data_IF_483345555895
#
_entry.id   IF_483345555895
#
_cell.length_a   1.000
_cell.length_b   1.000
_cell.length_c   1.000
_cell.angle_alpha   90.00
_cell.angle_beta   90.00
_cell.angle_gamma   90.00
#
_symmetry.space_group_name_H-M   'P 1'
#
loop_
_entity.id
_entity.type
_entity.pdbx_description
1 polymer ?
#
# COMPACT_ATOMS: atom_id res chain seq x y z
N UNK A 1 32.78 7.50 3.44
CA UNK A 1 32.44 6.09 3.67
C UNK A 1 32.05 5.39 2.93
N UNK A 2 32.58 4.45 2.47
CA UNK A 2 32.77 3.06 1.12
C UNK A 2 31.29 2.75 1.64
N UNK A 3 30.22 2.60 1.36
CA UNK A 3 29.43 1.61 1.30
C UNK A 3 29.81 0.32 0.32
N UNK A 4 30.22 -0.47 0.91
CA UNK A 4 30.87 -1.83 0.43
C UNK A 4 29.49 -2.85 0.94
N UNK A 5 28.37 -2.46 -0.29
CA UNK A 5 27.55 -3.23 -1.15
C UNK A 5 28.47 -4.44 -1.53
N UNK A 6 28.17 -5.45 -0.21
CA UNK A 6 28.07 -6.92 -0.47
C UNK A 6 27.51 -7.42 -1.95
N UNK A 7 29.36 -7.41 -2.55
CA UNK A 7 29.25 -7.83 -4.01
C UNK A 7 29.77 -9.87 -4.19
N UNK A 8 29.54 -10.26 -3.92
CA UNK A 8 29.88 -12.23 -3.91
C UNK A 8 28.56 -12.79 -3.70
N UNK A 9 27.96 -13.46 -4.24
CA UNK A 9 27.23 -14.43 -5.02
C UNK A 9 26.04 -14.45 -5.64
N UNK A 10 25.89 -13.30 -6.58
CA UNK A 10 24.55 -13.40 -7.20
C UNK A 10 24.21 -13.94 -9.08
N UNK A 11 25.43 -14.53 -9.40
CA UNK A 11 25.50 -15.02 -10.70
C UNK A 11 24.88 -16.17 -11.23
N UNK A 12 24.82 -16.99 -10.28
CA UNK A 12 24.46 -18.35 -10.50
C UNK A 12 23.02 -18.88 -10.78
N UNK A 13 21.92 -17.89 -10.35
CA UNK A 13 20.64 -17.98 -10.43
C UNK A 13 19.78 -17.20 -11.45
N UNK A 14 20.34 -16.45 -12.37
CA UNK A 14 19.38 -15.50 -13.08
C UNK A 14 19.53 -16.10 -14.55
N UNK A 15 20.12 -16.57 -15.38
CA UNK A 15 19.81 -17.02 -16.33
C UNK A 15 18.65 -17.82 -16.96
N UNK A 16 18.60 -18.87 -16.08
CA UNK A 16 17.39 -19.63 -15.70
C UNK A 16 15.88 -19.21 -16.06
N UNK A 17 15.83 -17.86 -15.47
CA UNK A 17 14.60 -16.99 -15.26
C UNK A 17 13.98 -16.38 -16.19
N UNK A 18 15.21 -15.78 -17.19
CA UNK A 18 15.02 -14.42 -18.29
C UNK A 18 14.16 -15.53 -19.90
N UNK A 19 14.57 -16.62 -19.90
CA UNK A 19 14.19 -17.21 -20.82
C UNK A 19 12.49 -17.74 -20.81
N UNK A 20 11.92 -18.50 -19.08
CA UNK A 20 10.73 -18.54 -18.83
C UNK A 20 9.67 -17.05 -18.96
N UNK A 21 10.02 -16.07 -19.06
CA UNK A 21 9.73 -14.48 -18.71
C UNK A 21 9.29 -14.03 -20.03
N UNK A 22 10.23 -14.32 -21.43
CA UNK A 22 9.77 -14.08 -22.70
C UNK A 22 8.04 -14.27 -22.99
N UNK A 23 7.99 -15.63 -22.68
CA UNK A 23 6.87 -16.60 -23.44
C UNK A 23 5.50 -16.16 -22.56
N UNK A 24 5.68 -15.75 -21.02
CA UNK A 24 4.07 -15.41 -20.36
C UNK A 24 4.21 -13.98 -20.55
N UNK A 25 4.22 -13.17 -21.11
CA UNK A 25 4.40 -11.45 -21.18
C UNK A 25 3.71 -11.03 -22.42
N UNK A 26 4.13 -11.70 -23.28
CA UNK A 26 3.85 -11.32 -25.08
C UNK A 26 2.58 -10.95 -25.04
N UNK A 27 1.49 -11.51 -23.90
CA UNK A 27 -0.02 -11.40 -23.99
C UNK A 27 -0.67 -10.25 -23.42
N UNK A 28 -0.14 -9.69 -22.47
CA UNK A 28 -0.18 -8.51 -21.49
C UNK A 28 0.04 -6.87 -22.20
N UNK A 29 0.35 -7.22 -24.06
CA UNK A 29 0.87 -5.42 -23.90
C UNK A 29 -0.68 -4.95 -24.25
N UNK A 30 -1.22 -4.80 -23.36
CA UNK A 30 -1.86 -3.82 -22.40
C UNK A 30 -1.27 -2.24 -22.38
N UNK A 31 -1.70 -1.56 -23.66
CA UNK A 31 -1.58 -0.33 -24.22
C UNK A 31 -1.87 0.99 -22.80
N UNK A 32 -2.16 0.15 -21.69
CA UNK A 32 -2.66 1.15 -20.36
C UNK A 32 -1.47 1.41 -19.66
N UNK A 33 -0.20 0.81 -19.78
CA UNK A 33 0.85 1.09 -18.92
C UNK A 33 1.29 2.05 -19.61
N UNK A 34 1.78 1.89 -21.14
CA UNK A 34 2.16 3.02 -22.25
C UNK A 34 2.78 4.34 -21.86
N UNK A 35 1.02 5.04 -21.09
CA UNK A 35 1.15 6.32 -20.52
C UNK A 35 2.18 6.54 -19.34
N UNK A 36 1.69 5.66 -18.43
CA UNK A 36 2.20 5.52 -16.88
C UNK A 36 3.70 5.69 -17.55
N UNK A 37 4.34 4.65 -17.89
CA UNK A 37 6.08 4.57 -18.27
C UNK A 37 6.50 5.20 -18.89
N UNK A 38 6.16 6.21 -19.69
CA UNK A 38 6.72 7.16 -20.76
C UNK A 38 6.63 8.45 -19.72
N UNK A 39 5.67 8.41 -18.87
CA UNK A 39 5.36 9.84 -18.09
C UNK A 39 6.77 9.66 -16.81
N UNK A 40 7.00 8.14 -16.66
CA UNK A 40 8.03 7.88 -15.72
C UNK A 40 9.32 7.98 -16.36
N UNK A 41 9.43 7.77 -17.74
CA UNK A 41 10.68 7.81 -18.47
C UNK A 41 10.81 9.15 -18.93
N UNK A 42 10.15 10.22 -18.86
CA UNK A 42 10.05 11.29 -18.59
C UNK A 42 10.53 11.94 -17.45
N UNK A 43 10.42 11.87 -16.34
CA UNK A 43 10.82 12.36 -15.16
C UNK A 43 12.24 11.73 -15.18
N UNK A 44 12.84 10.77 -15.27
CA UNK A 44 14.02 9.73 -15.03
C UNK A 44 15.13 10.53 -16.13
N UNK A 45 14.67 11.00 -17.18
CA UNK A 45 15.22 11.49 -18.47
C UNK A 45 15.70 12.90 -18.08
N UNK A 46 14.73 13.55 -17.05
CA UNK A 46 14.82 14.74 -16.72
C UNK A 46 15.90 14.92 -15.04
N UNK A 47 15.17 13.96 -14.19
CA UNK A 47 15.78 13.69 -12.62
C UNK A 47 17.15 13.29 -12.64
N UNK A 48 17.22 12.39 -13.65
CA UNK A 48 18.53 11.54 -13.17
C UNK A 48 19.53 10.68 -14.33
N UNK A 49 19.01 10.94 -15.37
CA UNK A 49 19.46 10.32 -16.81
C UNK A 49 20.76 11.60 -17.24
N UNK A 50 20.89 12.53 -16.22
CA UNK A 50 21.70 13.20 -16.75
C UNK A 50 23.11 12.97 -15.89
N UNK A 51 22.83 12.00 -14.92
CA UNK A 51 24.02 11.78 -13.64
C UNK A 51 24.58 10.63 -13.46
N UNK A 52 24.32 9.57 -14.87
CA UNK A 52 24.81 8.41 -15.58
C UNK A 52 25.45 8.64 -16.60
N UNK A 53 27.46 7.97 -16.03
CA UNK A 53 28.38 8.76 -16.85
C UNK A 53 28.03 7.70 -18.62
N UNK A 54 27.47 6.61 -18.52
CA UNK A 54 26.83 6.07 -19.44
C UNK A 54 25.04 5.81 -19.12
N UNK A 55 24.64 6.85 -19.96
CA UNK A 55 22.70 7.15 -20.17
C UNK A 55 22.66 5.85 -20.76
N UNK A 56 21.27 5.49 -19.63
CA UNK A 56 20.26 4.28 -19.96
C UNK A 56 19.90 4.43 -21.03
N UNK A 57 20.05 4.22 -22.43
CA UNK A 57 19.32 4.41 -23.82
C UNK A 57 17.77 4.11 -23.54
N UNK A 58 17.08 5.34 -23.39
CA UNK A 58 15.53 5.67 -23.46
C UNK A 58 15.05 5.01 -24.74
N UNK A 59 14.45 3.35 -24.76
CA UNK A 59 13.51 3.15 -26.11
C UNK A 59 12.02 3.69 -25.81
N UNK A 60 11.83 5.07 -26.65
CA UNK A 60 10.33 5.34 -26.56
C UNK A 60 9.08 4.15 -27.24
N UNK A 61 9.59 3.13 -28.40
CA UNK A 61 9.21 2.36 -27.98
C UNK A 61 8.54 0.70 -27.34
N UNK A 62 9.42 1.12 -26.04
CA UNK A 62 9.76 -0.19 -25.20
C UNK A 62 10.10 0.38 -23.81
N UNK A 63 9.19 1.27 -23.22
CA UNK A 63 9.25 1.64 -22.13
C UNK A 63 9.54 1.00 -20.59
N UNK A 64 8.72 -0.27 -21.00
CA UNK A 64 9.13 -1.51 -19.94
C UNK A 64 10.48 -2.04 -20.09
N UNK A 65 10.95 -2.00 -21.22
CA UNK A 65 12.55 -2.72 -21.51
C UNK A 65 12.98 -1.53 -20.36
N UNK A 66 13.12 -0.09 -21.07
CA UNK A 66 13.46 0.86 -20.44
C UNK A 66 14.01 0.99 -18.92
N UNK A 67 12.70 0.31 -18.08
CA UNK A 67 12.19 0.43 -16.74
C UNK A 67 13.18 -0.77 -16.16
N UNK A 68 12.67 -2.12 -16.71
CA UNK A 68 13.53 -3.56 -16.45
C UNK A 68 14.81 -3.04 -15.82
N UNK A 69 15.65 -2.10 -17.69
CA UNK A 69 16.56 -2.31 -17.43
C UNK A 69 17.67 -0.94 -16.24
N UNK A 70 16.62 -0.07 -15.97
CA UNK A 70 16.84 0.69 -14.98
C UNK A 70 16.86 0.10 -13.67
N UNK A 71 15.86 -0.80 -13.37
CA UNK A 71 15.50 -1.72 -12.13
C UNK A 71 16.74 -2.73 -11.80
N UNK A 72 17.41 -3.44 -12.86
CA UNK A 72 18.68 -4.11 -12.83
C UNK A 72 19.74 -3.10 -12.35
N UNK A 73 20.11 -2.20 -13.16
CA UNK A 73 21.15 -1.05 -12.78
C UNK A 73 21.22 -0.82 -11.15
N UNK A 74 19.65 -0.76 -10.80
CA UNK A 74 19.99 0.09 -9.34
C UNK A 74 20.04 -1.57 -8.35
N UNK A 75 19.93 -2.32 -8.46
CA UNK A 75 20.37 -4.17 -8.01
C UNK A 75 21.75 -4.42 -8.28
N UNK A 76 22.53 -3.79 -9.32
CA UNK A 76 23.81 -3.92 -9.48
C UNK A 76 24.73 -2.95 -9.09
N UNK A 77 23.94 -2.50 -7.80
CA UNK A 77 24.35 -1.48 -7.40
C UNK A 77 25.49 -0.27 -8.24
N UNK A 78 24.89 -0.16 -9.33
CA UNK A 78 25.65 0.83 -10.50
C UNK A 78 24.82 1.94 -11.02
N UNK A 79 23.49 2.35 -10.12
CA UNK A 79 23.17 3.34 -10.04
C UNK A 79 23.78 4.85 -9.19
N UNK A 80 23.61 5.79 -9.60
CA UNK A 80 24.29 6.91 -8.68
C UNK A 80 22.59 6.91 -7.52
N UNK A 81 23.28 7.51 -6.10
CA UNK A 81 22.94 7.48 -4.87
C UNK A 81 21.30 8.06 -4.93
N UNK A 82 21.45 9.17 -5.88
CA UNK A 82 19.77 10.24 -6.21
C UNK A 82 19.10 9.10 -7.05
N UNK A 83 19.19 8.17 -7.68
CA UNK A 83 18.37 7.63 -8.46
C UNK A 83 17.68 6.33 -7.65
N UNK A 84 18.10 6.06 -6.32
CA UNK A 84 17.63 5.24 -5.08
C UNK A 84 16.21 5.63 -4.83
N UNK A 85 16.58 6.80 -4.38
CA UNK A 85 16.14 8.14 -3.53
C UNK A 85 14.78 8.70 -4.52
N UNK A 86 15.07 9.29 -5.79
CA UNK A 86 13.96 8.98 -6.80
C UNK A 86 13.21 8.24 -7.19
N UNK A 87 13.78 6.56 -7.54
CA UNK A 87 12.88 5.53 -7.26
C UNK A 87 11.65 5.29 -6.00
N UNK A 88 11.84 5.86 -5.16
CA UNK A 88 10.78 5.80 -3.98
C UNK A 88 10.08 6.61 -4.05
N UNK A 89 10.53 8.26 -3.83
CA UNK A 89 10.27 9.87 -3.64
C UNK A 89 10.18 10.51 -4.66
N UNK A 90 10.47 10.33 -5.93
CA UNK A 90 11.13 11.38 -6.76
C UNK A 90 9.97 10.78 -7.73
N UNK A 91 8.92 10.05 -8.04
CA UNK A 91 8.05 9.55 -9.38
C UNK A 91 6.88 10.50 -8.67
N UNK A 92 6.18 11.29 -9.30
CA UNK A 92 4.59 11.71 -9.26
C UNK A 92 4.33 11.43 -10.34
N UNK A 93 2.90 10.81 -9.95
CA UNK A 93 2.35 10.15 -11.49
C UNK A 93 0.64 10.95 -10.71
N UNK A 94 0.35 11.46 -10.02
CA UNK A 94 -1.34 11.72 -9.59
C UNK A 94 -1.44 12.75 -11.07
N UNK A 95 -1.10 13.73 -11.68
CA UNK A 95 -2.06 14.13 -13.04
C UNK A 95 -2.30 12.55 -13.73
N UNK A 96 -1.13 11.67 -14.14
CA UNK A 96 -1.22 10.70 -15.43
C UNK A 96 -2.44 10.10 -14.73
N UNK A 97 -2.42 9.50 -13.59
CA UNK A 97 -3.80 8.61 -12.95
C UNK A 97 -5.03 9.31 -12.94
N UNK A 98 -4.78 10.42 -12.83
CA UNK A 98 -6.71 10.73 -12.68
C UNK A 98 -6.96 10.98 -14.63
N UNK A 99 -5.56 11.47 -15.21
CA UNK A 99 -6.31 11.61 -16.23
C UNK A 99 -6.56 9.96 -17.09
N UNK A 100 -5.98 9.11 -16.85
CA UNK A 100 -6.22 7.84 -16.95
C UNK A 100 -7.44 7.16 -16.17
N UNK A 101 -8.03 7.64 -15.33
CA UNK A 101 -9.25 7.30 -14.36
C UNK A 101 -9.90 8.24 -15.08
N UNK A 102 -10.10 9.22 -15.47
CA UNK A 102 -11.09 10.03 -16.29
C UNK A 102 -12.09 9.41 -17.17
N UNK A 103 -10.70 8.98 -18.56
CA UNK A 103 -10.78 8.74 -19.96
C UNK A 103 -11.34 6.73 -19.81
N UNK A 104 -10.71 6.57 -18.79
CA UNK A 104 -11.22 4.69 -18.84
C UNK A 104 -12.68 4.51 -17.92
N UNK A 105 -12.66 5.25 -16.93
CA UNK A 105 -13.56 5.38 -15.70
C UNK A 105 -14.94 6.05 -16.06
N UNK A 106 -14.93 7.13 -17.62
CA UNK A 106 -15.41 8.52 -17.41
C UNK A 106 -15.83 9.06 -16.72
N UNK A 107 -15.24 9.01 -15.61
CA UNK A 107 -14.93 10.05 -14.51
C UNK A 107 -14.84 11.85 -14.85
N UNK A 108 -16.11 12.19 -15.58
CA UNK A 108 -15.50 13.89 -15.67
C UNK A 108 -16.82 13.94 -14.09
N UNK A 109 -15.67 15.33 -13.39
CA UNK A 109 -15.72 15.87 -12.22
C UNK A 109 -16.00 17.44 -12.71
N UNK A 110 -16.16 18.39 -13.60
CA UNK A 110 -16.97 19.64 -13.46
C UNK A 110 -18.10 19.93 -13.03
N UNK A 111 -18.62 18.74 -12.24
CA UNK A 111 -20.16 19.28 -11.73
C UNK A 111 -19.39 19.95 -10.10
N UNK A 112 -20.09 21.01 -9.83
CA UNK A 112 -20.53 21.50 -8.14
C UNK A 112 -20.90 20.66 -7.34
N UNK A 113 -20.79 19.78 -6.40
CA UNK A 113 -21.66 19.11 -5.68
C UNK A 113 -20.80 17.63 -4.77
N UNK A 114 -19.48 17.36 -5.07
CA UNK A 114 -19.23 16.62 -4.67
C UNK A 114 -18.94 16.57 -2.73
N UNK A 115 -19.31 17.85 -2.15
CA UNK A 115 -18.81 17.63 -0.47
C UNK A 115 -19.43 17.04 0.10
N UNK A 116 -20.70 15.92 -0.02
CA UNK A 116 -21.21 15.51 0.73
C UNK A 116 -20.97 13.99 0.15
N UNK A 117 -20.80 12.84 1.20
CA UNK A 117 -20.18 11.58 1.82
C UNK A 117 -20.95 10.72 0.67
N UNK A 118 -22.48 11.07 1.02
CA UNK A 118 -23.49 9.99 0.44
C UNK A 118 -23.25 10.00 -1.36
N UNK A 119 -22.73 11.24 -1.93
CA UNK A 119 -22.41 11.40 -3.03
C UNK A 119 -21.47 10.75 -3.69
N UNK A 120 -20.17 11.10 -2.73
CA UNK A 120 -18.75 10.54 -2.93
C UNK A 120 -19.07 8.72 -2.52
N UNK A 121 -20.02 8.09 -1.99
CA UNK A 121 -20.04 6.94 -2.08
C UNK A 121 -21.01 5.92 -2.87
N UNK A 122 -22.08 6.74 -3.84
CA UNK A 122 -22.73 6.64 -4.54
C UNK A 122 -21.69 6.84 -5.98
N UNK A 123 -20.89 7.68 -6.32
CA UNK A 123 -20.13 7.85 -7.73
C UNK A 123 -19.00 6.75 -7.59
N UNK A 124 -18.24 6.25 -6.55
CA UNK A 124 -17.66 5.02 -6.39
C UNK A 124 -18.33 3.79 -6.75
N UNK A 125 -19.74 3.53 -6.08
CA UNK A 125 -20.34 2.36 -6.76
C UNK A 125 -20.99 2.51 -8.29
N UNK A 126 -21.29 4.17 -8.72
CA UNK A 126 -21.60 4.30 -9.92
C UNK A 126 -20.32 2.98 -11.18
N UNK A 127 -19.11 3.96 -10.57
CA UNK A 127 -17.84 3.70 -11.26
C UNK A 127 -17.56 2.44 -11.40
N UNK A 128 -17.46 1.81 -9.71
CA UNK A 128 -17.27 0.04 -9.88
C UNK A 128 -18.47 -0.46 -11.12
N UNK A 129 -19.43 0.18 -10.73
CA UNK A 129 -20.61 -1.08 -11.83
C UNK A 129 -20.18 -0.71 -12.97
N UNK A 130 -19.75 0.84 -13.76
CA UNK A 130 -19.72 1.17 -14.79
C UNK A 130 -18.36 -0.05 -15.41
N UNK A 131 -17.33 0.11 -14.82
CA UNK A 131 -15.88 -0.86 -14.50
C UNK A 131 -16.72 -2.30 -14.98
N UNK A 132 -17.16 -2.88 -14.00
CA UNK A 132 -17.77 -4.35 -13.81
C UNK A 132 -18.45 -4.77 -15.07
N UNK A 133 -19.08 -3.90 -15.81
CA UNK A 133 -19.61 -3.65 -17.03
C UNK A 133 -18.80 -4.04 -18.27
N UNK A 134 -17.82 -3.71 -17.93
CA UNK A 134 -16.74 -2.95 -19.34
C UNK A 134 -16.15 -4.67 -19.60
N UNK A 135 -16.42 -4.67 -20.90
CA UNK A 135 -15.41 -6.39 -20.87
C UNK A 135 -14.15 -6.41 -21.44
N UNK A 136 -13.52 -5.12 -21.09
CA UNK A 136 -11.86 -4.75 -21.78
C UNK A 136 -11.12 -5.07 -19.93
N UNK A 137 -12.06 -5.28 -19.11
CA UNK A 137 -11.69 -5.33 -17.77
C UNK A 137 -11.79 -7.43 -17.30
N UNK A 138 -11.96 -7.73 -18.54
CA UNK A 138 -12.24 -9.07 -17.97
C UNK A 138 -10.76 -10.22 -17.35
N UNK A 139 -9.53 -9.38 -17.76
CA UNK A 139 -8.33 -10.25 -17.51
C UNK A 139 -7.82 -10.46 -16.12
N UNK A 140 -7.57 -12.30 -15.54
CA UNK A 140 -7.09 -12.14 -14.59
C UNK A 140 -5.79 -12.39 -14.85
N UNK A 141 -5.02 -11.73 -14.59
CA UNK A 141 -3.45 -11.98 -14.66
C UNK A 141 -2.98 -12.60 -13.68
N UNK A 142 -2.97 -13.87 -13.92
CA UNK A 142 -2.38 -15.07 -12.42
C UNK A 142 -1.01 -14.63 -12.62
N UNK A 143 -0.50 -13.55 -12.00
CA UNK A 143 1.12 -13.61 -12.08
C UNK A 143 1.87 -14.49 -10.79
N UNK A 144 2.50 -15.52 -10.80
CA UNK A 144 2.86 -16.22 -9.96
C UNK A 144 4.31 -15.69 -9.29
N UNK A 145 3.62 -15.28 -7.75
CA UNK A 145 4.98 -14.49 -7.38
C UNK A 145 6.10 -14.46 -7.72
N UNK A 146 6.00 -13.04 -8.62
CA UNK A 146 6.80 -12.63 -8.85
C UNK A 146 7.48 -11.32 -8.63
N UNK A 147 8.70 -11.07 -8.25
CA UNK A 147 8.84 -9.50 -7.69
C UNK A 147 8.25 -8.50 -8.40
N UNK A 148 7.36 -7.68 -7.35
CA UNK A 148 6.31 -6.44 -7.83
C UNK A 148 7.26 -5.63 -8.75
N UNK A 149 8.32 -5.55 -8.10
CA UNK A 149 8.98 -3.90 -8.84
C UNK A 149 8.81 -4.96 -10.52
N UNK A 150 9.17 -5.88 -10.81
CA UNK A 150 9.75 -6.39 -11.96
C UNK A 150 8.97 -6.61 -12.97
N UNK A 151 7.38 -6.76 -12.35
CA UNK A 151 6.49 -6.50 -13.17
C UNK A 151 5.48 -5.33 -13.38
N UNK A 152 6.99 -4.38 -13.15
CA UNK A 152 6.18 -2.99 -13.65
C UNK A 152 5.00 -2.33 -12.45
N UNK A 153 5.57 -2.66 -11.13
CA UNK A 153 4.60 -1.99 -9.92
C UNK A 153 5.28 -1.25 -9.03
N UNK A 154 5.71 0.11 -9.97
CA UNK A 154 6.77 0.76 -9.79
C UNK A 154 6.27 1.47 -8.28
N UNK A 155 7.02 2.16 -7.33
CA UNK A 155 6.66 2.99 -6.04
C UNK A 155 6.07 4.64 -6.57
N UNK A 156 5.71 5.05 -6.37
CA UNK A 156 5.05 6.56 -7.21
C UNK A 156 4.11 7.40 -5.46
N UNK A 157 4.22 8.26 -5.43
CA UNK A 157 3.85 9.59 -4.60
C UNK A 157 2.65 9.40 -4.62
N UNK A 158 1.72 9.26 -3.75
CA UNK A 158 0.26 9.52 -3.65
C UNK A 158 0.11 10.57 -3.33
N UNK A 159 0.20 11.47 -2.09
CA UNK A 159 -0.05 12.67 -1.63
C UNK A 159 1.26 12.91 -0.59
N UNK A 160 0.75 14.09 -0.31
CA UNK A 160 1.13 14.76 1.15
C UNK A 160 0.44 15.14 1.97
N UNK A 161 0.12 15.31 3.35
CA UNK A 161 -0.34 15.92 4.39
C UNK A 161 0.64 15.87 5.72
N UNK A 162 -0.37 17.25 5.68
CA UNK A 162 0.53 17.84 7.11
C UNK A 162 -0.11 17.27 8.54
N UNK A 163 0.62 16.57 9.41
CA UNK A 163 0.60 16.48 10.76
C UNK A 163 1.01 17.25 11.65
N UNK A 164 0.34 18.21 12.24
CA UNK A 164 0.62 19.13 13.11
C UNK A 164 1.68 20.36 12.19
N UNK A 165 3.18 20.17 12.49
CA UNK A 165 4.19 20.77 11.86
C UNK A 165 4.58 19.96 11.00
N UNK A 166 4.28 18.37 11.08
CA UNK A 166 5.55 17.74 10.24
C UNK A 166 4.74 17.50 8.75
N UNK A 167 5.26 17.81 7.56
CA UNK A 167 4.75 17.23 6.59
C UNK A 167 5.27 15.34 6.00
N UNK A 168 4.25 14.72 5.81
CA UNK A 168 4.21 13.16 5.60
C UNK A 168 3.63 13.04 3.95
N UNK A 169 5.18 12.43 3.28
CA UNK A 169 5.07 11.67 2.15
C UNK A 169 4.26 10.23 2.05
N UNK A 170 3.13 10.23 1.28
CA UNK A 170 2.66 8.82 1.11
C UNK A 170 2.78 8.28 -0.20
N UNK A 171 3.62 7.05 0.06
CA UNK A 171 3.88 6.47 -1.26
C UNK A 171 3.40 5.01 -1.16
N UNK A 172 2.97 4.65 -2.59
CA UNK A 172 2.24 3.74 -2.64
C UNK A 172 3.59 3.08 -3.61
N UNK A 173 3.64 2.09 -2.65
CA UNK A 173 4.93 0.50 -2.84
C UNK A 173 3.94 -0.81 -2.63
N UNK A 174 4.43 -1.52 -3.37
CA UNK A 174 4.51 -3.28 -3.61
C UNK A 174 5.69 -3.78 -2.37
N UNK A 175 4.90 -5.03 -1.64
CA UNK A 175 6.11 -5.77 -1.10
C UNK A 175 7.68 -5.16 -1.46
N UNK A 176 8.48 -4.54 -0.85
CA UNK A 176 9.72 -4.88 -1.70
C UNK A 176 10.99 -6.37 -0.85
N UNK A 177 10.00 -7.38 -1.35
CA UNK A 177 10.47 -8.12 -0.90
C UNK A 177 9.82 -9.31 -2.45
N UNK A 178 10.69 -10.31 -2.67
CA UNK A 178 10.62 -11.12 -3.69
C UNK A 178 11.43 -12.62 -3.15
N UNK A 179 10.07 -13.38 -4.30
CA UNK A 179 11.01 -14.93 -3.60
C UNK A 179 12.34 -15.12 -5.01
N UNK A 180 13.13 -16.32 -4.47
CA UNK A 180 13.97 -16.76 -4.91
C UNK A 180 13.30 -17.95 -5.95
N UNK A 181 12.48 -18.71 -5.48
CA UNK A 181 11.75 -19.99 -5.63
C UNK A 181 10.76 -19.34 -6.57
N UNK A 182 10.58 -19.84 -7.84
CA UNK A 182 9.21 -19.77 -8.74
C UNK A 182 7.67 -20.52 -7.91
N UNK A 183 7.98 -21.46 -7.30
CA UNK A 183 7.12 -22.16 -6.72
C UNK A 183 6.68 -21.18 -5.40
N UNK A 184 4.83 -21.08 -5.99
CA UNK A 184 3.89 -20.64 -5.27
C UNK A 184 3.88 -21.17 -3.53
N UNK A 185 4.66 -21.78 -3.20
CA UNK A 185 4.67 -22.49 -1.65
C UNK A 185 6.31 -21.93 -1.10
N UNK A 186 6.85 -21.33 -0.50
CA UNK A 186 7.26 -20.52 0.68
C UNK A 186 7.62 -21.47 1.00
N UNK A 187 8.38 -22.41 1.55
CA UNK A 187 8.69 -23.33 2.53
C UNK A 187 9.83 -22.89 3.72
N UNK A 188 10.33 -21.77 3.41
CA UNK A 188 11.61 -21.70 4.04
C UNK A 188 11.90 -20.00 4.11
N UNK A 189 12.20 -19.07 5.12
CA UNK A 189 12.45 -18.34 4.67
C UNK A 189 13.68 -16.95 4.03
N UNK A 190 14.29 -18.26 3.99
CA UNK A 190 15.50 -18.02 2.86
C UNK A 190 15.07 -17.90 1.85
N UNK A 191 14.10 -18.15 1.20
CA UNK A 191 13.52 -18.74 -0.39
C UNK A 191 13.16 -16.90 -0.54
N UNK A 192 13.02 -15.95 0.25
CA UNK A 192 13.11 -14.41 0.51
C UNK A 192 13.89 -13.52 0.48
N UNK A 193 14.02 -12.62 -0.56
CA UNK A 193 14.80 -11.89 -0.30
C UNK A 193 14.44 -10.27 -0.30
N UNK A 194 14.82 -9.63 0.55
CA UNK A 194 14.25 -7.65 0.12
C UNK A 194 15.37 -7.18 -1.04
N UNK A 195 14.51 -6.38 -1.55
CA UNK A 195 14.41 -6.14 -3.04
C UNK A 195 16.21 -5.13 -2.73
N UNK A 196 17.19 -5.24 -3.09
CA UNK A 196 18.26 -4.52 -2.85
C UNK A 196 17.79 -2.75 -3.17
N UNK A 197 17.28 -2.74 -4.18
CA UNK A 197 16.97 -1.25 -4.06
C UNK A 197 16.26 0.04 -2.87
N UNK A 198 15.78 -1.18 -2.31
CA UNK A 198 14.85 -0.90 -1.12
C UNK A 198 15.84 -0.72 0.07
N UNK A 199 16.93 -1.51 -0.08
CA UNK A 199 17.75 -1.40 1.09
C UNK A 199 18.60 -0.47 1.14
N UNK A 200 18.99 -0.05 -0.40
CA UNK A 200 19.55 1.24 -0.50
C UNK A 200 19.04 2.37 -0.25
N UNK A 201 17.72 2.30 -0.05
CA UNK A 201 16.24 3.71 -0.06
C UNK A 201 16.24 3.60 1.45
N UNK A 202 16.77 2.18 2.23
CA UNK A 202 16.34 2.56 3.88
C UNK A 202 18.00 3.15 4.49
N UNK A 203 18.79 2.67 3.55
CA UNK A 203 20.49 3.79 3.80
C UNK A 203 20.30 4.99 4.10
N UNK A 204 19.43 5.27 3.14
CA UNK A 204 19.84 6.66 2.77
C UNK A 204 18.41 7.67 3.89
N UNK A 205 17.60 7.01 3.70
CA UNK A 205 16.59 7.53 4.91
C UNK A 205 17.30 7.26 6.09
N UNK A 206 18.22 6.68 6.49
CA UNK A 206 18.98 6.95 7.75
C UNK A 206 20.16 7.41 7.60
N UNK A 207 20.47 7.65 6.93
CA UNK A 207 21.87 9.01 6.63
C UNK A 207 21.36 10.08 6.39
N UNK A 208 19.98 10.61 6.09
CA UNK A 208 18.99 11.87 6.08
C UNK A 208 18.53 12.25 7.47
N UNK A 209 18.47 11.07 8.41
CA UNK A 209 17.65 11.22 9.51
C UNK A 209 16.46 11.26 9.76
N UNK A 210 15.76 10.78 8.24
CA UNK A 210 14.65 10.18 7.98
C UNK A 210 13.80 9.15 8.41
N UNK A 211 12.53 9.20 8.48
CA UNK A 211 11.71 8.11 9.75
C UNK A 211 10.81 7.44 8.10
N UNK A 212 10.57 6.26 7.86
CA UNK A 212 9.67 5.53 7.01
C UNK A 212 8.80 4.99 8.37
N UNK A 213 7.66 5.31 7.65
CA UNK A 213 6.60 3.81 8.72
C UNK A 213 6.17 3.13 6.65
N UNK A 214 6.15 1.68 7.80
CA UNK A 214 5.43 0.78 6.84
C UNK A 214 4.28 0.32 7.65
N UNK A 215 3.79 0.18 7.00
CA UNK A 215 1.84 -0.47 7.10
C UNK A 215 1.96 -1.55 6.31
N UNK A 216 2.27 -2.78 6.73
CA UNK A 216 1.50 -4.57 5.99
C UNK A 216 -0.04 -4.57 6.35
N UNK A 217 -0.33 -5.03 5.06
CA UNK A 217 -1.69 -5.67 5.31
C UNK A 217 -1.23 -7.69 5.09
N UNK A 218 -0.52 -7.54 4.73
CA UNK A 218 -0.12 -9.08 3.89
C UNK A 218 -0.26 -10.07 4.94
N UNK A 219 -0.87 -10.86 4.29
CA UNK A 219 -1.75 -12.21 5.17
C UNK A 219 -0.55 -13.48 5.81
N UNK A 220 -0.05 -13.23 7.18
CA UNK A 220 0.50 -13.58 8.07
C UNK A 220 -0.01 -15.18 8.18
N UNK A 221 -1.67 -15.71 8.29
CA UNK A 221 -2.19 -16.51 8.96
C UNK A 221 -2.49 -17.90 8.60
N UNK A 222 -2.47 -17.88 7.19
CA UNK A 222 -3.68 -19.46 6.26
C UNK A 222 -2.47 -20.43 6.09
N UNK A 223 -1.50 -19.98 5.27
CA UNK A 223 -1.28 -21.01 4.58
C UNK A 223 0.69 -20.88 4.29
N UNK A 224 1.05 -19.88 5.32
CA UNK A 224 2.72 -19.88 5.15
C UNK A 224 3.39 -18.89 3.70
N UNK A 225 2.61 -19.21 3.25
CA UNK A 225 3.25 -18.05 1.96
C UNK A 225 3.71 -16.83 2.06
N UNK A 226 2.88 -15.86 2.90
CA UNK A 226 3.24 -14.76 2.86
C UNK A 226 3.93 -14.05 4.39
N UNK A 227 4.53 -15.47 4.83
CA UNK A 227 5.04 -15.45 6.68
C UNK A 227 6.69 -14.85 6.68
N UNK A 228 6.59 -15.89 5.17
CA UNK A 228 8.58 -15.54 5.34
C UNK A 228 8.59 -13.88 4.52
N UNK A 229 7.84 -13.34 3.79
CA UNK A 229 7.84 -11.51 3.54
C UNK A 229 7.49 -11.22 4.48
N UNK A 230 6.71 -10.81 5.74
CA UNK A 230 6.51 -10.55 6.78
C UNK A 230 7.44 -10.91 7.70
N UNK A 231 8.47 -11.73 7.67
CA UNK A 231 9.30 -11.81 8.86
C UNK A 231 10.49 -11.85 8.81
N UNK A 232 10.57 -11.45 7.09
CA UNK A 232 12.12 -10.45 6.34
C UNK A 232 11.67 -9.25 6.69
N UNK A 233 10.88 -8.35 6.65
CA UNK A 233 10.60 -7.12 6.45
C UNK A 233 10.65 -6.38 7.63
N UNK A 234 9.75 -7.89 9.04
CA UNK A 234 10.39 -7.50 10.25
C UNK A 234 11.20 -7.20 10.63
N UNK A 235 12.83 -8.05 9.98
CA UNK A 235 14.10 -8.17 10.49
C UNK A 235 14.68 -7.03 10.16
N UNK A 236 14.16 -5.97 9.31
CA UNK A 236 14.66 -4.83 8.27
C UNK A 236 14.81 -3.60 9.96
N UNK A 237 13.62 -3.48 10.86
CA UNK A 237 13.55 -3.12 12.18
C UNK A 237 14.38 -3.17 12.85
N UNK A 238 15.68 -4.57 12.84
CA UNK A 238 16.45 -5.16 13.54
C UNK A 238 17.69 -4.63 13.32
N UNK A 239 17.76 -3.73 11.94
CA UNK A 239 19.32 -3.74 11.74
C UNK A 239 20.11 -2.81 11.82
N UNK A 240 21.02 -2.69 12.64
CA UNK A 240 21.91 -1.19 13.30
C UNK A 240 22.13 -0.24 12.17
N UNK A 241 21.98 -0.27 11.02
CA UNK A 241 22.14 0.88 9.75
C UNK A 241 21.20 1.54 10.02
N UNK A 242 19.72 1.55 9.80
CA UNK A 242 18.68 1.74 9.75
C UNK A 242 17.61 1.39 10.49
N UNK A 243 17.82 0.64 11.10
CA UNK A 243 16.20 0.25 12.12
C UNK A 243 15.89 1.03 12.77
N UNK A 244 16.75 2.20 13.10
CA UNK A 244 15.97 3.66 14.30
C UNK A 244 15.41 4.27 13.72
N UNK A 245 15.31 4.18 12.06
CA UNK A 245 14.74 5.52 11.17
C UNK A 245 13.33 4.59 10.02
N UNK A 246 13.46 2.96 10.52
CA UNK A 246 12.43 2.09 9.89
C UNK A 246 11.17 1.56 11.03
N UNK A 247 10.12 1.79 10.74
CA UNK A 247 9.15 1.41 11.62
C UNK A 247 8.19 0.39 10.82
N UNK A 248 8.21 -1.11 11.59
CA UNK A 248 7.01 -2.12 10.50
C UNK A 248 5.99 -1.76 11.46
N UNK A 249 4.83 -1.87 10.87
CA UNK A 249 3.21 -2.55 11.35
C UNK A 249 2.96 -3.84 10.59
N UNK A 250 2.36 -4.29 10.97
CA UNK A 250 1.29 -5.64 10.47
C UNK A 250 -0.18 -5.29 10.89
N UNK A 251 -0.90 -5.46 9.97
CA UNK A 251 -2.32 -5.13 10.06
C UNK A 251 -3.63 -5.80 9.19
N UNK A 252 -3.63 -6.85 10.25
CA UNK A 252 -4.38 -7.78 9.37
C UNK A 252 -5.85 -7.58 8.94
N UNK A 253 -5.79 -7.78 7.36
CA UNK A 253 -7.09 -7.76 6.67
C UNK A 253 -7.59 -8.81 5.57
N UNK A 254 -7.73 -10.31 6.97
CA UNK A 254 -7.72 -11.47 5.77
C UNK A 254 -8.18 -12.18 6.51
N UNK A 255 -8.09 -12.15 8.03
CA UNK A 255 -8.70 -12.98 9.14
C UNK A 255 -10.47 -13.39 8.97
N UNK A 256 -10.47 -14.22 9.67
CA UNK A 256 -11.75 -15.01 9.76
C UNK A 256 -12.21 -13.07 11.19
N UNK A 257 -11.35 -13.34 11.58
CA UNK A 257 -11.87 -12.12 12.87
C UNK A 257 -12.56 -10.85 11.89
N UNK A 258 -11.61 -10.09 10.90
CA UNK A 258 -11.73 -8.90 9.94
C UNK A 258 -13.05 -9.32 9.25
N UNK A 259 -12.99 -10.49 8.57
CA UNK A 259 -14.34 -10.76 7.88
C UNK A 259 -15.66 -10.84 8.67
N UNK A 260 -15.49 -11.41 10.30
CA UNK A 260 -16.71 -11.71 10.99
C UNK A 260 -17.19 -12.51 10.75
N UNK A 261 -17.00 -13.76 10.15
CA UNK A 261 -17.08 -14.65 9.89
C UNK A 261 -16.75 -16.14 10.93
N UNK A 262 -17.10 -17.17 10.18
CA UNK A 262 -17.53 -18.07 11.36
C UNK A 262 -18.17 -18.23 13.03
N UNK A 263 -16.87 -18.49 13.99
CA UNK A 263 -17.56 -17.90 15.36
C UNK A 263 -17.16 -16.84 15.43
N UNK A 264 -16.99 -15.81 14.35
CA UNK A 264 -16.91 -14.18 15.32
C UNK A 264 -18.76 -13.81 14.58
N UNK A 265 -19.32 -14.96 13.54
CA UNK A 265 -20.57 -14.04 13.11
C UNK A 265 -21.23 -13.94 14.41
N UNK A 266 -21.53 -14.93 15.42
CA UNK A 266 -22.07 -14.93 16.61
C UNK A 266 -21.88 -13.67 17.89
N UNK A 267 -20.64 -13.23 17.38
CA UNK A 267 -20.45 -12.45 18.81
C UNK A 267 -20.86 -11.11 18.76
N UNK A 268 -22.08 -10.95 18.71
CA UNK A 268 -23.08 -10.08 18.92
C UNK A 268 -22.63 -8.87 20.29
N UNK A 269 -22.70 -9.48 21.06
CA UNK A 269 -22.28 -8.72 22.59
C UNK A 269 -20.57 -7.82 22.30
N UNK A 270 -21.34 -6.25 22.70
CA UNK A 270 -20.01 -5.39 22.22
C UNK A 270 -18.83 -5.76 23.05
N UNK A 271 -19.20 -5.79 24.27
CA UNK A 271 -17.80 -6.03 25.69
C UNK A 271 -17.50 -7.11 24.95
N UNK A 272 -17.73 -8.44 24.92
CA UNK A 272 -17.15 -9.65 24.01
C UNK A 272 -16.09 -8.99 22.66
N UNK A 273 -16.90 -8.53 22.08
CA UNK A 273 -16.49 -8.05 21.02
C UNK A 273 -14.74 -7.13 20.67
N UNK A 274 -14.87 -6.35 21.87
CA UNK A 274 -13.91 -5.26 21.79
C UNK A 274 -12.87 -6.00 22.72
N UNK A 275 -13.43 -6.91 23.53
CA UNK A 275 -12.37 -7.93 24.45
C UNK A 275 -11.88 -8.92 23.73
N UNK A 276 -12.01 -9.57 22.64
CA UNK A 276 -11.63 -10.41 21.29
C UNK A 276 -10.59 -9.51 20.72
N UNK A 277 -10.90 -8.63 20.38
CA UNK A 277 -10.48 -7.22 19.44
C UNK A 277 -9.28 -6.93 19.57
N UNK A 278 -9.19 -6.24 21.06
CA UNK A 278 -7.79 -6.20 21.67
C UNK A 278 -6.96 -7.30 21.91
N UNK A 279 -7.56 -8.30 22.95
CA UNK A 279 -6.40 -9.53 22.46
C UNK A 279 -5.71 -10.08 21.12
N UNK A 280 -6.34 -9.98 20.39
CA UNK A 280 -6.01 -10.08 18.90
C UNK A 280 -4.74 -9.05 18.29
N UNK A 281 -4.86 -7.54 18.77
CA UNK A 281 -4.16 -6.43 18.25
C UNK A 281 -2.97 -6.77 19.73
N UNK A 282 -2.97 -7.44 20.04
CA UNK A 282 -2.08 -7.70 21.35
C UNK A 282 -1.67 -8.74 21.39
N UNK A 283 -1.83 -10.02 21.41
CA UNK A 283 -1.46 -11.44 21.55
C UNK A 283 0.11 -11.87 20.96
N UNK A 284 0.62 -10.93 20.04
CA UNK A 284 1.53 -11.35 18.83
C UNK A 284 1.35 -12.32 18.47
N UNK A 285 0.12 -12.98 18.36
CA UNK A 285 -0.51 -14.03 17.34
C UNK A 285 -1.25 -13.05 16.64
N UNK A 286 -2.20 -13.95 15.42
CA UNK A 286 -2.81 -13.41 14.25
C UNK A 286 -2.77 -12.15 13.68
N UNK A 287 -1.23 -12.22 13.14
CA UNK A 287 -1.49 -11.45 12.10
C UNK A 287 -1.30 -9.56 12.45
N UNK A 288 -0.73 -9.28 13.89
CA UNK A 288 -0.73 -8.11 14.19
C UNK A 288 1.21 -8.13 14.28
N UNK A 289 1.60 -6.87 14.25
CA UNK A 289 2.97 -6.36 14.52
C UNK A 289 3.22 -5.10 14.87
N UNK A 290 3.66 -4.74 15.95
CA UNK A 290 3.86 -3.52 15.98
C UNK A 290 5.26 -2.77 16.24
N UNK A 291 5.78 -1.83 16.03
CA UNK A 291 7.17 -1.69 16.15
C UNK A 291 8.33 -1.77 16.90
N UNK A 292 8.93 -2.18 17.54
CA UNK A 292 10.23 -2.85 18.45
C UNK A 292 10.11 -1.64 18.95
N UNK A 293 10.28 -0.51 18.33
CA UNK A 293 10.38 0.71 18.95
C UNK A 293 9.55 2.09 20.45
N UNK A 294 7.91 0.88 19.79
CA UNK A 294 6.91 1.56 21.09
C UNK A 294 7.40 0.93 22.08
N UNK A 295 7.28 1.57 23.42
CA UNK A 295 6.43 0.54 24.36
C UNK A 295 5.74 0.75 24.43
N UNK A 296 5.61 -0.62 24.53
CA UNK A 296 4.33 -1.90 23.93
C UNK A 296 3.82 -1.94 25.03
N UNK A 297 3.58 -1.32 26.37
CA UNK A 297 2.40 -1.05 27.59
C UNK A 297 1.83 0.42 27.64
N UNK A 298 2.69 1.36 26.90
CA UNK A 298 2.25 2.19 26.95
C UNK A 298 1.32 2.61 25.43
N UNK A 299 1.80 1.61 24.25
CA UNK A 299 0.78 2.11 23.32
C UNK A 299 -0.13 1.02 23.33
N UNK A 300 -0.13 -0.03 23.72
CA UNK A 300 -1.47 -1.26 24.63
C UNK A 300 -3.28 -0.43 24.99
N UNK A 301 -2.12 0.25 26.50
CA UNK A 301 -3.12 1.63 26.84
C UNK A 301 -3.32 2.16 25.34
N UNK A 302 -2.87 3.01 24.89
CA UNK A 302 -3.35 3.88 24.14
C UNK A 302 -4.44 3.66 23.37
N UNK A 303 -3.57 2.47 22.78
CA UNK A 303 -4.69 1.65 21.67
C UNK A 303 -6.12 0.94 22.72
N UNK A 304 -6.49 0.68 23.82
CA UNK A 304 -7.85 0.84 24.37
C UNK A 304 -8.37 1.88 24.64
N UNK A 305 -7.52 2.81 25.26
CA UNK A 305 -8.27 4.13 25.38
C UNK A 305 -9.09 4.52 23.94
N UNK A 306 -8.11 4.23 22.81
CA UNK A 306 -8.31 5.04 21.16
C UNK A 306 -9.80 3.89 20.87
N UNK A 307 -10.01 2.28 20.83
CA UNK A 307 -10.70 1.52 20.64
C UNK A 307 -12.00 1.50 21.86
N UNK A 308 -11.84 2.20 22.85
CA UNK A 308 -13.17 2.43 24.39
C UNK A 308 -13.65 3.55 23.32
N UNK A 309 -12.85 4.99 22.93
CA UNK A 309 -13.24 6.22 22.84
C UNK A 309 -13.88 6.24 21.55
N UNK A 310 -13.76 5.44 20.34
CA UNK A 310 -14.34 5.14 19.09
C UNK A 310 -15.06 4.13 19.04
N UNK A 311 -15.71 3.36 19.94
CA UNK A 311 -16.91 2.40 20.50
C UNK A 311 -17.70 3.34 20.48
N UNK A 312 -17.81 4.21 21.46
CA UNK A 312 -18.72 5.63 22.34
C UNK A 312 -18.80 6.55 20.96
N UNK A 313 -18.21 6.72 20.52
CA UNK A 313 -18.56 7.87 19.27
C UNK A 313 -19.09 7.03 18.16
N UNK A 314 -18.88 6.28 17.40
CA UNK A 314 -19.33 5.29 16.65
C UNK A 314 -20.63 4.66 17.22
N UNK A 315 -20.85 4.31 18.02
CA UNK A 315 -22.14 3.11 18.80
C UNK A 315 -22.90 3.68 19.89
N UNK A 316 -22.62 4.73 20.28
CA UNK A 316 -23.01 5.58 21.61
C UNK A 316 -23.47 4.57 22.83
N UNK A 317 -22.19 3.87 23.00
CA UNK A 317 -22.53 2.49 24.15
C UNK A 317 -23.45 1.37 23.76
N UNK A 318 -24.06 1.26 22.34
CA UNK A 318 -24.84 0.31 22.13
C UNK A 318 -24.48 -1.34 22.48
N UNK A 319 -24.93 -2.16 23.10
CA UNK A 319 -24.79 -3.44 23.80
C UNK A 319 -24.47 -4.36 22.92
N UNK A 320 -24.85 -4.47 22.01
CA UNK A 320 -25.33 -5.65 20.86
C UNK A 320 -24.72 -4.85 19.27
N UNK A 321 -23.61 -5.31 18.84
CA UNK A 321 -23.13 -4.95 17.15
C UNK A 321 -23.39 -6.15 16.41
N UNK A 322 -23.82 -5.55 15.17
CA UNK A 322 -24.16 -6.28 14.02
C UNK A 322 -22.98 -6.92 13.19
N UNK A 323 -22.98 -7.70 12.28
CA UNK A 323 -21.60 -8.05 11.94
C UNK A 323 -21.10 -6.90 11.20
N UNK A 324 -21.71 -6.16 10.47
CA UNK A 324 -21.47 -5.35 9.57
C UNK A 324 -20.80 -4.05 10.16
N UNK A 325 -21.99 -3.42 11.38
CA UNK A 325 -21.86 -2.33 12.52
C UNK A 325 -19.46 -2.97 13.15
N UNK A 326 -19.45 -3.95 13.41
CA UNK A 326 -18.02 -5.24 13.60
C UNK A 326 -16.67 -4.58 12.76
N UNK A 327 -17.74 -4.85 11.70
CA UNK A 327 -16.80 -4.47 10.46
C UNK A 327 -16.30 -3.12 10.14
N UNK A 328 -17.30 -2.35 10.05
CA UNK A 328 -17.31 -1.09 9.80
C UNK A 328 -16.46 -0.54 10.81
N UNK A 329 -16.27 -0.66 12.27
CA UNK A 329 -15.50 -0.01 13.21
C UNK A 329 -13.85 -1.09 13.04
N UNK A 330 -13.98 -1.94 12.79
CA UNK A 330 -12.26 -2.24 12.33
C UNK A 330 -12.08 -1.54 11.53
N UNK A 331 -12.38 -1.44 10.15
CA UNK A 331 -12.02 -0.72 9.42
C UNK A 331 -11.51 1.11 9.84
N UNK A 332 -12.27 1.28 10.95
CA UNK A 332 -12.27 2.74 10.96
C UNK A 332 -11.09 3.22 12.18
N UNK A 333 -11.17 1.72 13.00
CA UNK A 333 -10.18 1.46 14.01
C UNK A 333 -8.59 1.08 13.62
N UNK A 334 -8.85 0.87 12.28
CA UNK A 334 -7.15 0.64 11.56
C UNK A 334 -6.60 2.29 10.95
N UNK A 335 -7.61 3.00 10.58
CA UNK A 335 -7.58 4.35 10.42
C UNK A 335 -7.08 5.38 11.44
N UNK A 336 -7.65 5.16 12.50
CA UNK A 336 -6.96 5.62 13.25
C UNK A 336 -6.21 5.04 14.20
N UNK A 337 -5.63 3.84 14.08
CA UNK A 337 -4.62 3.50 14.29
C UNK A 337 -3.24 3.72 13.90
N UNK A 338 -3.28 4.22 12.68
CA UNK A 338 -2.52 4.60 11.40
C UNK A 338 -2.02 5.53 11.78
N UNK A 339 -3.41 6.76 12.33
CA UNK A 339 -2.91 7.92 12.35
C UNK A 339 -2.26 8.32 13.83
N UNK A 340 -2.60 7.65 14.87
CA UNK A 340 -1.72 7.53 16.38
C UNK A 340 -0.46 7.42 15.74
N UNK A 341 -0.24 6.16 15.33
CA UNK A 341 1.29 5.88 14.64
C UNK A 341 2.32 6.71 13.97
N UNK A 342 1.49 8.00 12.81
CA UNK A 342 2.06 8.58 12.36
C UNK A 342 2.53 10.12 13.69
N UNK A 343 1.63 10.35 14.22
CA UNK A 343 1.75 11.72 15.22
C UNK A 343 2.86 10.86 16.17
N UNK A 344 2.72 9.42 16.78
CA UNK A 344 3.90 9.22 17.71
C UNK A 344 5.27 9.03 17.12
N UNK A 345 4.94 8.66 15.86
CA UNK A 345 6.71 8.17 14.88
C UNK A 345 7.21 9.71 14.29
N UNK A 346 6.30 10.56 13.91
CA UNK A 346 6.54 11.26 13.11
C UNK A 346 7.17 11.21 12.08
N UNK A 347 6.85 10.26 11.46
CA UNK A 347 7.61 9.96 9.44
C UNK A 347 7.74 10.74 8.78
N UNK A 348 8.83 10.87 8.22
CA UNK A 348 8.55 11.73 6.95
C UNK A 348 8.15 11.08 5.39
N UNK A 349 8.30 9.43 5.75
CA UNK A 349 7.47 8.73 4.81
C UNK A 349 6.55 7.88 4.90
N UNK A 350 5.84 7.42 4.75
CA UNK A 350 5.04 6.69 4.63
C UNK A 350 4.12 5.78 3.19
N UNK A 351 3.94 4.18 3.57
CA UNK A 351 3.45 3.58 2.83
C UNK A 351 2.28 2.39 3.89
N UNK A 352 1.01 1.97 2.58
CA UNK A 352 0.26 1.17 3.45
C UNK A 352 0.61 0.33 2.20
N UNK A 353 0.51 -1.33 2.64
CA UNK A 353 0.86 -2.12 1.35
C UNK A 353 0.53 -3.68 1.77
N UNK A 354 -0.11 -3.62 0.57
CA UNK A 354 -0.25 -5.52 0.64
C UNK A 354 0.96 -6.03 -0.65
N UNK A 355 0.80 -7.27 -1.14
CA UNK A 355 1.57 -7.65 -1.97
C UNK A 355 2.16 -6.98 -3.10
N UNK A 356 0.92 -6.52 -3.97
CA UNK A 356 0.57 -5.77 -5.35
C UNK A 356 0.01 -4.17 -4.89
N UNK A 357 -0.25 -4.26 -3.60
CA UNK A 357 -0.59 -2.57 -3.11
C UNK A 357 -2.29 -2.74 -4.15
N UNK A 358 -2.97 -3.59 -4.23
CA UNK A 358 -3.96 -3.48 -5.01
C UNK A 358 -5.41 -3.35 -4.96
N UNK A 359 -5.39 -4.96 -3.69
CA UNK A 359 -7.02 -4.90 -2.91
C UNK A 359 -6.81 -3.97 -1.49
N UNK A 360 -6.44 -4.90 -0.70
CA UNK A 360 -6.16 -4.58 0.95
C UNK A 360 -5.94 -2.96 1.23
N UNK A 361 -4.85 -2.55 0.39
CA UNK A 361 -3.47 -1.32 0.65
C UNK A 361 -4.46 -0.42 -0.31
N UNK A 362 -4.75 -0.73 -1.47
CA UNK A 362 -5.59 0.40 -2.17
C UNK A 362 -6.98 0.47 -1.70
N UNK A 363 -7.96 -0.34 -0.34
CA UNK A 363 -8.93 0.15 0.51
C UNK A 363 -8.69 0.97 1.63
N UNK A 364 -7.43 0.83 2.20
CA UNK A 364 -6.95 1.13 3.76
C UNK A 364 -6.72 2.90 3.30
N UNK A 365 -6.04 2.71 2.18
CA UNK A 365 -5.09 4.25 1.49
C UNK A 365 -6.56 5.16 1.22
N UNK A 366 -7.26 4.53 0.85
CA UNK A 366 -8.72 5.45 0.05
C UNK A 366 -9.35 5.67 1.86
N UNK A 367 -9.33 4.81 2.81
CA UNK A 367 -10.29 5.05 3.95
C UNK A 367 -9.55 5.83 4.50
N UNK A 368 -8.57 5.82 4.30
CA UNK A 368 -7.31 6.99 5.63
C UNK A 368 -7.53 8.33 4.70
N UNK A 369 -7.42 8.16 3.69
CA UNK A 369 -7.29 10.01 2.61
C UNK A 369 -8.31 10.26 3.00
N UNK A 370 -9.52 9.51 2.92
CA UNK A 370 -10.89 10.43 3.16
C UNK A 370 -10.66 10.93 4.39
N UNK A 371 -10.47 9.84 5.62
CA UNK A 371 -10.53 10.52 6.80
C UNK A 371 -9.52 11.81 7.10
N UNK A 372 -8.49 11.75 6.45
CA UNK A 372 -8.09 12.90 6.35
C UNK A 372 -8.43 14.22 5.91
N UNK A 373 -9.19 14.18 4.75
CA UNK A 373 -9.99 15.08 4.09
C UNK A 373 -11.06 15.73 5.10
N UNK A 374 -11.77 14.48 5.90
CA UNK A 374 -12.65 15.11 6.63
C UNK A 374 -12.34 15.97 7.92
N UNK A 375 -11.10 15.53 8.47
CA UNK A 375 -10.28 16.64 9.57
C UNK A 375 -10.07 17.94 8.90
N UNK A 376 -9.57 17.85 7.19
CA UNK A 376 -9.33 19.38 7.26
C UNK A 376 -10.75 20.50 6.57
N UNK A 377 -11.75 20.27 7.40
CA UNK A 377 -12.92 20.73 7.23
C UNK A 377 -13.25 21.14 5.24
N UNK A 378 -13.18 19.71 4.97
CA UNK A 378 -13.69 20.04 3.64
C UNK A 378 -13.52 18.60 2.62
N UNK A 379 -14.41 18.18 1.97
CA UNK A 379 -13.77 17.65 1.10
C UNK A 379 -13.83 18.11 -0.18
N UNK A 380 -12.83 18.71 -1.34
CA UNK A 380 -12.99 19.20 -2.55
C UNK A 380 -13.22 18.46 -3.66
N UNK A 381 -13.77 18.86 -4.88
CA UNK A 381 -13.76 17.74 -5.31
C UNK A 381 -12.55 17.09 -6.54
N UNK A 382 -11.28 17.69 -6.58
CA UNK A 382 -10.16 17.17 -6.67
C UNK A 382 -10.00 15.69 -6.30
N UNK A 383 -10.22 15.65 -4.96
CA UNK A 383 -10.01 14.72 -3.88
C UNK A 383 -10.88 13.41 -3.69
N UNK A 384 -11.84 13.68 -4.47
CA UNK A 384 -13.15 12.81 -4.88
C UNK A 384 -12.45 12.13 -5.63
N UNK A 385 -12.04 12.54 -6.85
CA UNK A 385 -11.45 11.80 -8.09
C UNK A 385 -10.35 10.98 -7.27
N UNK A 386 -9.36 11.36 -6.65
CA UNK A 386 -8.09 10.96 -6.35
C UNK A 386 -8.58 9.64 -5.78
N UNK A 387 -9.51 9.89 -4.64
CA UNK A 387 -10.45 8.80 -3.79
C UNK A 387 -10.79 7.80 -4.62
N UNK A 388 -11.50 8.02 -5.74
CA UNK A 388 -12.05 6.90 -6.70
C UNK A 388 -11.01 6.14 -7.41
N UNK A 389 -9.66 6.72 -8.17
CA UNK A 389 -8.44 6.42 -8.58
C UNK A 389 -7.68 5.41 -8.14
N UNK A 390 -7.64 5.64 -6.32
CA UNK A 390 -6.92 5.34 -5.79
C UNK A 390 -7.57 3.94 -5.40
N UNK A 391 -8.60 3.85 -5.60
CA UNK A 391 -9.68 2.40 -5.42
C UNK A 391 -9.74 1.75 -6.57
N UNK A 392 -10.07 1.86 -7.30
CA UNK A 392 -10.52 1.70 -8.82
C UNK A 392 -9.24 1.67 -9.72
N UNK A 393 -8.02 2.56 -10.00
CA UNK A 393 -7.18 2.40 -11.04
C UNK A 393 -6.14 1.03 -10.70
N UNK A 394 -6.01 0.71 -9.49
CA UNK A 394 -4.82 -0.46 -9.22
C UNK A 394 -5.07 -1.88 -9.79
N UNK A 395 -6.35 -2.31 -9.52
CA UNK A 395 -6.81 -3.44 -10.09
C UNK A 395 -6.78 -3.09 -11.76
N UNK A 396 -7.44 -2.27 -11.98
CA UNK A 396 -7.46 -2.11 -13.74
C UNK A 396 -5.71 -2.31 -14.26
N UNK A 397 -4.96 -1.21 -13.39
CA UNK A 397 -3.79 -1.08 -14.39
C UNK A 397 -2.89 -2.28 -14.50
N UNK A 398 -2.74 -2.77 -12.74
CA UNK A 398 -2.02 -4.08 -12.60
C UNK A 398 -2.07 -5.52 -13.28
N UNK A 399 -3.70 -5.85 -13.09
CA UNK A 399 -4.06 -6.80 -13.07
C UNK A 399 -4.95 -7.08 -14.37
N UNK A 400 -5.54 -5.80 -15.10
CA UNK A 400 -6.66 -5.45 -15.77
C UNK A 400 -7.69 -6.34 -15.21
N UNK A 401 -8.60 -6.23 -14.03
CA UNK A 401 -9.60 -6.40 -13.63
C UNK A 401 -10.01 -5.56 -12.66
N UNK A 402 -11.26 -5.70 -12.51
CA UNK A 402 -12.08 -4.45 -11.22
C UNK A 402 -11.58 -5.16 -9.86
N UNK A 403 -11.79 -4.00 -9.10
CA UNK A 403 -11.67 -4.35 -7.75
C UNK A 403 -12.92 -5.53 -6.80
N UNK A 404 -12.62 -5.72 -6.23
CA UNK A 404 -13.44 -6.65 -5.53
C UNK A 404 -14.59 -6.01 -5.17
N UNK A 405 -15.71 -6.48 -5.08
CA UNK A 405 -16.97 -5.97 -5.09
C UNK A 405 -17.11 -5.98 -3.14
N UNK A 406 -16.57 -7.04 -2.57
CA UNK A 406 -17.13 -6.65 -0.87
C UNK A 406 -15.91 -5.32 -0.52
N UNK A 407 -14.60 -5.45 -1.28
CA UNK A 407 -13.91 -4.06 -0.56
C UNK A 407 -14.42 -2.78 -0.85
N UNK A 408 -14.91 -2.37 -2.38
CA UNK A 408 -16.10 -1.53 -2.46
C UNK A 408 -17.03 -0.95 -1.77
N UNK A 409 -18.03 -2.37 -1.19
CA UNK A 409 -18.73 -2.32 -0.23
C UNK A 409 -18.47 -1.57 0.94
N UNK A 410 -17.31 -2.22 1.42
CA UNK A 410 -17.06 -2.01 2.81
C UNK A 410 -16.07 -0.35 2.98
N UNK A 411 -15.89 0.07 1.94
CA UNK A 411 -15.18 1.39 1.81
C UNK A 411 -16.17 2.27 1.74
N UNK A 412 -17.18 2.54 0.67
CA UNK A 412 -18.03 3.43 0.40
C UNK A 412 -19.12 3.15 1.71
N UNK A 413 -19.40 2.17 2.63
CA UNK A 413 -19.84 2.21 3.94
C UNK A 413 -19.38 3.03 5.27
N UNK A 414 -17.39 2.97 5.09
CA UNK A 414 -16.92 3.40 6.10
C UNK A 414 -16.81 4.56 5.84
N UNK A 415 -17.06 5.03 4.62
CA UNK A 415 -16.99 6.53 4.10
C UNK A 415 -18.41 7.84 4.70
N UNK A 416 -19.17 6.64 4.51
CA UNK A 416 -20.80 7.43 5.20
C UNK A 416 -20.24 8.03 6.53
N UNK A 417 -19.78 7.23 7.37
CA UNK A 417 -19.33 7.28 8.87
C UNK A 417 -18.39 8.37 9.56
N UNK A 418 -17.11 8.50 8.43
CA UNK A 418 -15.98 8.95 8.84
C UNK A 418 -16.13 10.54 9.10
N UNK A 419 -17.24 11.30 8.69
CA UNK A 419 -17.54 12.51 8.89
C UNK A 419 -18.41 12.97 9.76
N UNK A 420 -18.95 11.72 10.86
CA UNK A 420 -19.89 11.83 11.58
C UNK A 420 -18.81 11.71 13.03
N UNK A 421 -17.62 11.64 13.02
CA UNK A 421 -16.53 11.31 13.61
C UNK A 421 -15.56 12.56 14.13
N UNK A 422 -15.18 12.91 13.14
CA UNK A 422 -14.81 14.87 13.22
C UNK A 422 -15.43 15.72 13.52
N UNK A 423 -16.47 16.09 13.60
CA UNK A 423 -17.71 16.66 14.16
C UNK A 423 -17.49 16.65 16.13
N UNK A 424 -16.96 15.71 16.66
CA UNK A 424 -16.93 15.44 17.79
C UNK A 424 -15.84 15.68 18.65
N UNK A 425 -15.00 15.93 17.79
CA UNK A 425 -13.38 16.75 18.14
C UNK A 425 -13.95 18.42 18.23
#
# INVERSE_FOLDING_TARGET
MKINCFLFSIFIYFLPSLILFSEIHEQSENLFHTEIFKSYQQQFDQDIAPLYSNPLVADPANPRGFYRKFLFTLREGKAPIKAYEWFFLGVDLNKEQLEDAKRRLGIDLDTKGYSHPETVARLIQNHYKETLENPEFDGYIKDKFLDPFFVGNFPYILYRHRFGEKEVQFIRMPAPARSLCPKMYLKHKDEVVINEEFICFLSLQAQKKQKHLYVSFLNDWKNGENRCFTEKLAELEMHPDWGDNFYYVMLDKDSSFYYQNKEFSEQKDAGVFFKSFLERLFSGKNGYRWPTHLNQNVWKNECTLLVKNLYNQLFKGKKNLTVKERQDFIEICYSRIIRALISQIQPDTCNLTCHYTIDRAASTTAIFFFDLLCEDKGIPNPDVLKLTALLLNQPILLQNRVAHDYRINRVTQVLLKLPQLTRLQ
#
